data_IF_037389614105
#
_entry.id   IF_037389614105
#
_cell.length_a   1.000
_cell.length_b   1.000
_cell.length_c   1.000
_cell.angle_alpha   90.00
_cell.angle_beta   90.00
_cell.angle_gamma   90.00
#
_symmetry.space_group_name_H-M   'P 1'
#
loop_
_entity.id
_entity.type
_entity.pdbx_description
1 polymer ?
#
# COMPACT_ATOMS: atom_id res chain seq x y z
N UNK A 1 -4.26 32.02 -1.51
CA UNK A 1 -4.79 30.57 -1.48
C UNK A 1 -5.48 30.56 -0.06
N UNK A 2 -6.68 29.82 -0.03
CA UNK A 2 -6.74 29.84 1.74
C UNK A 2 -6.52 28.50 1.65
N UNK A 3 -6.19 27.92 3.49
CA UNK A 3 -6.25 27.10 4.14
C UNK A 3 -6.63 25.34 3.58
N UNK A 4 -8.22 25.45 3.59
CA UNK A 4 -8.60 24.83 2.51
C UNK A 4 -8.24 24.38 1.16
N UNK A 5 -7.92 25.17 0.66
CA UNK A 5 -6.80 24.86 -0.77
C UNK A 5 -5.49 24.04 -0.73
N UNK A 6 -4.81 24.48 0.60
CA UNK A 6 -3.38 23.79 0.92
C UNK A 6 -3.77 22.80 1.16
N UNK A 7 -4.71 22.68 2.38
CA UNK A 7 -5.23 20.82 2.26
C UNK A 7 -5.77 19.81 1.60
N UNK A 8 -6.34 20.51 0.34
CA UNK A 8 -6.69 19.97 -0.98
C UNK A 8 -5.38 19.27 -1.60
N UNK A 9 -4.18 20.77 -1.83
CA UNK A 9 -3.39 19.89 -2.51
C UNK A 9 -2.66 18.98 -1.82
N UNK A 10 -2.39 19.81 -0.36
CA UNK A 10 -1.75 18.30 -0.21
C UNK A 10 -2.36 16.58 -0.08
N UNK A 11 -3.83 16.63 0.78
CA UNK A 11 -4.26 15.42 -0.16
C UNK A 11 -4.46 14.98 -1.30
N UNK A 12 -4.57 15.60 -2.06
CA UNK A 12 -4.56 15.31 -3.82
C UNK A 12 -2.91 14.65 -4.31
N UNK A 13 -1.88 15.36 -3.81
CA UNK A 13 -0.66 14.91 -4.01
C UNK A 13 -0.30 13.68 -3.39
N UNK A 14 -0.24 13.71 -2.00
CA UNK A 14 -0.61 11.87 -1.10
C UNK A 14 -0.99 11.21 -2.17
N UNK A 15 -2.41 10.96 -2.27
CA UNK A 15 -3.35 10.25 -2.77
C UNK A 15 -2.20 9.82 -4.13
N UNK A 16 -2.15 10.68 -5.19
CA UNK A 16 -1.23 10.20 -6.49
C UNK A 16 -0.33 9.07 -6.25
N UNK A 17 0.69 9.52 -4.86
CA UNK A 17 1.71 8.92 -4.93
C UNK A 17 1.30 7.54 -4.14
N UNK A 18 -0.13 7.87 -3.43
CA UNK A 18 -0.22 6.38 -3.21
C UNK A 18 -0.65 5.00 -3.62
N UNK A 19 -1.86 6.27 -4.61
CA UNK A 19 -2.16 4.83 -5.90
C UNK A 19 -0.94 4.13 -6.27
N UNK A 20 0.10 5.10 -6.94
CA UNK A 20 1.23 4.60 -7.76
C UNK A 20 1.71 2.89 -6.89
N UNK A 21 2.02 3.43 -5.38
CA UNK A 21 2.26 2.28 -5.04
C UNK A 21 0.91 1.21 -4.78
N UNK A 22 0.21 1.38 -4.81
CA UNK A 22 -0.90 0.48 -4.25
C UNK A 22 -1.07 -0.48 -6.12
N UNK A 23 -0.67 0.43 -7.33
CA UNK A 23 -0.90 -0.30 -8.28
C UNK A 23 0.41 -1.07 -8.79
N UNK A 24 1.39 -1.14 -8.24
CA UNK A 24 2.37 -1.51 -7.86
C UNK A 24 2.49 -2.71 -7.11
N UNK A 25 2.12 -3.14 -5.66
CA UNK A 25 1.65 -3.96 -5.02
C UNK A 25 0.79 -4.90 -5.65
N UNK A 26 -0.26 -4.50 -5.85
CA UNK A 26 -1.11 -5.31 -7.17
C UNK A 26 -0.36 -5.84 -8.19
N UNK A 27 0.88 -5.45 -8.98
CA UNK A 27 1.13 -5.96 -10.09
C UNK A 27 2.40 -6.98 -9.55
N UNK A 28 2.69 -7.06 -8.27
CA UNK A 28 4.03 -7.40 -7.54
C UNK A 28 3.50 -8.98 -7.19
N UNK A 29 2.01 -8.61 -6.24
CA UNK A 29 1.12 -9.86 -5.77
C UNK A 29 1.12 -10.75 -7.11
N UNK A 30 0.81 -10.14 -8.11
CA UNK A 30 0.72 -11.86 -9.58
C UNK A 30 2.23 -11.89 -9.61
N UNK A 31 3.15 -12.16 -9.35
CA UNK A 31 4.22 -12.73 -9.55
C UNK A 31 4.48 -12.83 -8.27
N UNK A 32 4.44 -13.55 -7.09
CA UNK A 32 4.44 -13.95 -5.87
C UNK A 32 3.73 -15.42 -5.89
N UNK A 33 4.46 -16.17 -6.37
CA UNK A 33 3.78 -17.82 -6.38
C UNK A 33 4.06 -18.31 -4.60
N UNK A 34 4.55 -17.96 -3.85
CA UNK A 34 4.59 -18.16 -2.34
C UNK A 34 3.18 -18.05 -1.51
N UNK A 35 2.03 -18.83 -1.30
CA UNK A 35 1.00 -18.51 -0.81
C UNK A 35 1.23 -17.23 0.47
N UNK A 36 1.67 -17.82 1.53
CA UNK A 36 1.53 -16.89 2.52
C UNK A 36 2.33 -15.40 2.64
N UNK A 37 3.62 -15.59 1.78
CA UNK A 37 3.78 -14.24 1.09
C UNK A 37 2.69 -13.73 0.11
N UNK A 38 1.93 -13.71 -0.81
CA UNK A 38 0.58 -13.10 -1.23
C UNK A 38 -0.28 -12.61 -0.79
N UNK A 39 -0.32 -13.92 0.49
CA UNK A 39 -1.91 -13.46 1.41
C UNK A 39 -1.52 -12.29 2.07
N UNK A 40 0.19 -12.21 2.49
CA UNK A 40 0.25 -10.70 3.14
C UNK A 40 0.41 -9.47 2.17
N UNK A 41 0.56 -9.62 0.89
CA UNK A 41 0.09 -9.10 -0.45
C UNK A 41 -0.91 -8.64 -0.59
N UNK A 42 -2.12 -9.43 -0.28
CA UNK A 42 -3.50 -8.81 -0.23
C UNK A 42 -4.09 -8.57 0.72
N UNK A 43 -3.39 -8.78 1.91
CA UNK A 43 -3.81 -7.89 3.14
C UNK A 43 -3.54 -6.55 3.22
N UNK A 44 -2.32 -5.99 2.74
CA UNK A 44 -1.34 -4.81 2.74
C UNK A 44 -2.36 -4.38 1.42
N UNK A 45 -2.63 -5.02 0.40
CA UNK A 45 -3.65 -4.16 -0.75
C UNK A 45 -5.15 -3.66 -0.55
N UNK A 46 -5.70 -4.97 0.63
CA UNK A 46 -7.28 -4.33 1.04
C UNK A 46 -7.14 -3.20 1.91
N UNK A 47 -5.85 -3.12 2.72
CA UNK A 47 -5.40 -1.99 3.61
C UNK A 47 -5.68 -0.60 2.61
N UNK A 48 -4.58 -0.86 2.09
CA UNK A 48 -4.62 0.57 1.06
C UNK A 48 -5.79 0.96 -0.10
N UNK A 49 -6.47 -0.32 -0.47
CA UNK A 49 -7.79 0.81 -0.84
C UNK A 49 -8.42 1.29 0.03
N UNK A 50 -8.61 1.09 1.23
CA UNK A 50 -9.19 1.50 2.25
C UNK A 50 -8.87 2.83 2.51
N UNK A 51 -7.57 2.59 2.53
CA UNK A 51 -6.76 4.40 2.77
C UNK A 51 -7.04 5.14 1.49
N UNK A 52 -7.23 5.01 0.04
CA UNK A 52 -7.09 5.51 -1.22
C UNK A 52 -8.83 6.02 -0.81
N UNK A 53 -9.90 4.85 -0.61
CA UNK A 53 -11.07 5.50 -0.47
C UNK A 53 -11.37 6.66 0.36
N UNK A 54 -10.72 6.57 1.77
CA UNK A 54 -10.73 7.84 2.60
C UNK A 54 -10.02 9.16 1.67
N UNK A 55 -9.21 9.32 1.31
CA UNK A 55 -8.02 10.33 0.78
C UNK A 55 -9.50 10.85 -0.53
N UNK A 56 -9.68 9.98 -1.13
CA UNK A 56 -10.49 10.35 -2.18
C UNK A 56 -11.85 11.57 -1.55
N UNK A 57 -12.58 10.51 -0.50
CA UNK A 57 -13.88 11.15 0.12
C UNK A 57 -13.53 12.60 1.29
N UNK A 58 -12.16 12.67 1.65
CA UNK A 58 -11.31 13.54 1.71
C UNK A 58 -11.44 15.19 1.18
N UNK A 59 -10.90 14.23 -0.24
CA UNK A 59 -11.19 15.75 -1.59
C UNK A 59 -12.73 16.47 -1.58
N UNK A 60 -13.48 15.31 -1.68
CA UNK A 60 -15.05 15.63 -1.96
C UNK A 60 -14.98 16.56 -1.13
N UNK A 61 -14.97 16.12 0.44
CA UNK A 61 -15.48 17.24 1.10
C UNK A 61 -15.04 18.53 1.43
N UNK A 62 -13.59 18.37 0.42
CA UNK A 62 -12.88 19.72 0.52
C UNK A 62 -13.26 20.39 -0.58
N UNK A 63 -14.08 19.97 -1.24
CA UNK A 63 -14.99 20.38 -2.69
C UNK A 63 -13.83 20.51 -3.83
N UNK A 64 -12.94 19.60 -3.67
CA UNK A 64 -11.63 19.12 -4.60
C UNK A 64 -12.56 18.24 -5.32
N UNK A 65 -11.67 18.51 -7.07
CA UNK A 65 -12.31 17.31 -7.69
C UNK A 65 -11.25 16.19 -7.26
N UNK A 66 -11.98 15.06 -7.62
CA UNK A 66 -10.52 13.95 -7.78
C UNK A 66 -9.84 13.54 -8.90
N UNK A 67 -8.21 13.43 -8.55
CA UNK A 67 -7.41 13.63 -9.78
C UNK A 67 -7.66 11.97 -10.43
N UNK A 68 -7.19 12.52 -11.70
CA UNK A 68 -7.02 10.96 -12.43
C UNK A 68 -5.65 10.08 -11.69
N UNK A 69 -5.70 8.89 -12.08
CA UNK A 69 -4.93 7.86 -11.71
C UNK A 69 -3.61 8.51 -12.21
N UNK A 70 -2.34 7.98 -11.48
CA UNK A 70 -0.79 8.89 -12.05
C UNK A 70 -0.56 7.12 -13.46
N UNK A 71 -0.08 7.03 -13.91
CA UNK A 71 0.22 6.07 -14.84
C UNK A 71 0.79 4.64 -14.68
N UNK A 72 0.57 3.35 -14.28
CA UNK A 72 0.79 2.83 -13.91
C UNK A 72 2.42 1.93 -14.14
N UNK A 73 2.92 1.93 -13.29
CA UNK A 73 4.66 1.77 -13.84
C UNK A 73 4.38 -0.14 -13.43
N UNK A 74 5.64 -0.34 -14.98
CA UNK A 74 5.30 -1.91 -14.86
C UNK A 74 6.40 -2.57 -13.93
N UNK A 75 6.39 -3.81 -13.93
CA UNK A 75 6.90 -4.89 -12.69
C UNK A 75 7.59 -5.46 -13.63
N UNK A 76 8.94 -5.44 -13.21
CA UNK A 76 9.11 -6.87 -13.95
C UNK A 76 9.43 -8.17 -13.53
N UNK A 77 8.79 -9.09 -14.29
CA UNK A 77 8.56 -10.47 -14.24
C UNK A 77 10.11 -11.31 -13.74
N UNK A 78 9.84 -11.83 -12.91
CA UNK A 78 10.96 -13.00 -12.05
C UNK A 78 10.94 -14.06 -11.92
N UNK A 79 11.60 -15.07 -12.33
CA UNK A 79 11.37 -16.54 -12.12
C UNK A 79 12.09 -16.44 -10.22
N UNK A 80 11.09 -17.64 -9.97
CA UNK A 80 11.25 -18.19 -8.70
C UNK A 80 11.42 -17.31 -7.54
N UNK A 81 12.90 -16.92 -6.47
CA UNK A 81 13.08 -16.00 -5.40
C UNK A 81 12.89 -14.60 -6.24
N UNK A 82 12.93 -14.15 -7.38
CA UNK A 82 12.84 -12.93 -7.47
C UNK A 82 11.64 -11.80 -7.23
N UNK A 83 10.95 -12.51 -6.88
CA UNK A 83 9.91 -11.69 -6.02
C UNK A 83 10.36 -11.15 -4.70
N UNK A 84 11.42 -11.51 -3.65
CA UNK A 84 12.32 -11.16 -2.97
C UNK A 84 12.55 -10.14 -2.87
N UNK A 85 13.46 -9.88 -4.04
CA UNK A 85 13.76 -8.10 -4.12
C UNK A 85 13.12 -7.20 -4.90
N UNK A 86 11.94 -7.59 -4.90
CA UNK A 86 10.59 -7.16 -5.12
C UNK A 86 10.39 -6.47 -3.65
N UNK A 87 9.63 -7.70 -2.79
CA UNK A 87 9.45 -7.26 -1.78
C UNK A 87 10.49 -6.27 -0.36
N UNK A 88 11.54 -6.29 -0.91
CA UNK A 88 13.03 -5.11 -0.39
C UNK A 88 12.08 -3.86 -0.98
N UNK A 89 12.42 -3.67 -2.80
CA UNK A 89 11.76 -2.59 -3.37
C UNK A 89 10.70 -2.14 -2.72
N UNK A 90 9.51 -2.79 -2.22
CA UNK A 90 8.50 -2.23 -1.51
C UNK A 90 8.68 -1.81 -0.14
N UNK A 91 9.27 -2.62 0.06
CA UNK A 91 9.64 -1.93 1.66
C UNK A 91 10.59 -0.76 1.71
N UNK A 92 11.10 -0.35 0.49
CA UNK A 92 12.14 0.82 0.86
C UNK A 92 11.45 1.63 -0.01
N UNK A 93 10.53 1.62 -0.94
CA UNK A 93 9.24 2.56 -1.23
C UNK A 93 8.35 3.00 -0.08
N UNK A 94 8.05 2.51 0.73
CA UNK A 94 7.47 2.83 1.94
C UNK A 94 7.81 3.64 3.00
N UNK A 95 8.92 3.18 2.90
CA UNK A 95 9.97 3.92 3.87
C UNK A 95 9.99 5.71 3.48
N UNK A 96 10.55 5.61 2.09
CA UNK A 96 10.72 6.77 1.34
C UNK A 96 9.66 7.95 1.44
N UNK A 97 8.24 7.13 0.91
CA UNK A 97 7.56 7.79 1.05
C UNK A 97 6.85 8.58 2.24
N UNK A 98 7.15 7.47 3.60
CA UNK A 98 6.90 8.11 5.02
C UNK A 98 7.98 9.51 5.30
N UNK A 99 9.29 9.00 5.11
CA UNK A 99 10.08 10.21 5.23
C UNK A 99 9.61 11.41 4.23
N UNK A 100 9.39 11.42 3.03
CA UNK A 100 8.51 12.59 2.23
C UNK A 100 8.10 13.55 3.48
N UNK A 101 6.89 12.45 4.05
CA UNK A 101 5.03 12.92 3.73
C UNK A 101 5.26 13.50 5.33
N UNK A 102 5.91 13.02 6.18
CA UNK A 102 5.85 13.21 7.79
C UNK A 102 5.57 14.69 7.96
N UNK A 103 6.78 15.27 7.75
CA UNK A 103 6.68 16.62 7.90
C UNK A 103 5.92 17.66 7.71
N UNK A 104 5.40 17.47 6.35
CA UNK A 104 4.14 18.11 5.51
C UNK A 104 2.77 17.65 6.46
N UNK A 105 2.74 16.25 6.76
CA UNK A 105 1.40 16.22 7.69
C UNK A 105 1.58 16.54 8.58
N UNK A 106 2.49 17.33 9.23
CA UNK A 106 2.59 17.86 10.95
C UNK A 106 2.37 19.08 10.58
N UNK A 107 2.52 19.88 9.65
CA UNK A 107 1.98 21.43 9.27
C UNK A 107 0.60 21.51 9.19
N UNK A 108 -0.66 20.42 8.98
CA UNK A 108 -1.75 20.36 8.88
C UNK A 108 -2.57 20.59 10.03
N UNK A 109 -2.93 21.84 9.69
CA UNK A 109 -3.89 21.87 10.91
C UNK A 109 -4.79 21.43 11.67
N UNK A 110 -5.69 21.18 10.04
CA UNK A 110 -6.98 20.45 10.66
C UNK A 110 -7.16 18.91 11.66
N UNK A 111 -7.41 19.05 12.73
CA UNK A 111 -7.01 17.48 13.42
C UNK A 111 -7.37 16.71 12.80
N UNK A 112 -8.73 16.39 12.27
CA UNK A 112 -8.75 15.11 11.54
C UNK A 112 -8.45 14.51 10.52
N UNK A 113 -8.16 15.84 9.37
CA UNK A 113 -7.38 15.40 8.29
C UNK A 113 -6.10 14.88 8.86
N UNK A 114 -5.48 15.26 9.71
CA UNK A 114 -4.15 15.18 10.26
C UNK A 114 -3.91 13.97 10.61
N UNK A 115 -5.09 13.75 11.69
CA UNK A 115 -4.70 12.31 12.72
C UNK A 115 -4.78 10.95 11.65
N UNK A 116 -5.97 11.30 10.59
CA UNK A 116 -6.08 10.16 9.45
C UNK A 116 -4.78 9.92 8.39
N UNK A 117 -3.57 11.02 8.07
CA UNK A 117 -2.75 11.09 7.39
C UNK A 117 -1.91 10.37 8.13
N UNK A 118 -1.47 10.50 9.62
CA UNK A 118 -0.99 9.95 10.69
C UNK A 118 -1.16 8.32 10.64
N UNK A 119 -2.72 7.71 10.25
CA UNK A 119 -2.48 6.69 10.50
C UNK A 119 -2.21 5.95 9.41
N UNK A 120 -2.53 6.68 8.19
CA UNK A 120 -1.85 5.82 6.75
C UNK A 120 -0.21 6.41 6.65
N UNK A 121 0.45 6.93 7.72
CA UNK A 121 1.62 6.87 7.31
C UNK A 121 2.20 6.01 8.24
N UNK A 122 1.89 5.17 9.65
CA UNK A 122 2.05 4.15 10.37
C UNK A 122 1.44 2.54 10.14
N UNK A 123 0.55 2.97 9.20
CA UNK A 123 0.52 1.62 8.30
C UNK A 123 1.39 1.04 7.41
N UNK A 124 1.85 2.23 6.54
CA UNK A 124 2.69 2.30 5.31
C UNK A 124 4.03 1.54 6.55
N UNK A 125 4.70 2.06 7.52
CA UNK A 125 5.48 1.61 8.46
C UNK A 125 5.50 -0.23 8.58
N UNK A 126 4.16 -0.48 9.49
CA UNK A 126 3.85 -1.61 9.06
C UNK A 126 3.73 -2.69 7.94
N UNK A 127 3.36 -2.33 6.76
CA UNK A 127 3.44 -2.54 5.60
C UNK A 127 5.24 -2.37 4.83
N UNK A 128 5.97 -2.08 5.36
CA UNK A 128 7.24 -1.72 5.31
C UNK A 128 7.82 -3.15 5.87
N UNK A 129 7.47 -2.96 7.61
CA UNK A 129 8.14 -4.76 8.32
C UNK A 129 7.63 -5.80 7.82
N UNK A 130 6.08 -6.15 7.32
CA UNK A 130 5.96 -6.99 6.17
C UNK A 130 6.68 -6.93 5.25
N UNK A 131 7.05 -6.69 4.23
CA UNK A 131 8.07 -6.42 3.45
C UNK A 131 9.26 -6.71 3.75
N UNK A 132 10.27 -6.60 4.49
CA UNK A 132 11.25 -6.71 4.79
C UNK A 132 11.13 -8.04 5.37
N UNK A 133 10.22 -8.55 6.07
CA UNK A 133 10.28 -9.99 6.47
C UNK A 133 10.11 -10.56 5.26
N UNK A 134 9.01 -10.61 4.23
CA UNK A 134 9.14 -11.03 3.16
C UNK A 134 10.59 -11.36 2.24
N UNK A 135 10.92 -10.78 1.89
CA UNK A 135 12.04 -10.65 1.60
C UNK A 135 13.14 -10.83 2.35
N UNK A 136 13.52 -11.18 3.68
CA UNK A 136 13.84 -12.53 4.38
C UNK A 136 13.74 -13.74 4.39
N UNK A 137 12.39 -14.10 3.41
CA UNK A 137 11.96 -15.32 3.60
C UNK A 137 10.98 -15.75 4.37
N UNK A 138 10.74 -14.89 5.61
CA UNK A 138 9.68 -15.14 6.39
C UNK A 138 7.94 -15.33 6.24
N UNK A 139 7.44 -16.73 6.74
CA UNK A 139 6.45 -16.83 5.81
C UNK A 139 5.03 -16.62 6.60
N UNK A 140 5.86 -16.49 8.18
CA UNK A 140 4.47 -15.92 9.59
C UNK A 140 4.35 -14.44 9.35
N UNK A 141 3.98 -14.12 8.14
CA UNK A 141 4.16 -12.38 8.28
C UNK A 141 2.61 -11.79 9.03
N UNK A 142 2.09 -12.81 8.22
CA UNK A 142 0.47 -12.04 8.69
C UNK A 142 -0.40 -12.83 10.12
N UNK A 143 0.69 -13.85 10.74
CA UNK A 143 0.40 -14.90 11.67
C UNK A 143 0.90 -16.36 11.26
N UNK A 144 0.84 -17.01 12.73
CA UNK A 144 1.79 -18.71 12.45
C UNK A 144 0.31 -19.17 12.06
N UNK A 145 0.76 -20.27 10.92
CA UNK A 145 -0.17 -21.30 10.68
C UNK A 145 -0.29 -22.33 12.18
N UNK A 146 -1.72 -22.33 12.31
CA UNK A 146 -1.81 -23.71 13.24
C UNK A 146 -1.57 -24.91 13.15
N UNK A 147 -1.13 -25.35 11.70
CA UNK A 147 -0.93 -26.89 10.68
C UNK A 147 -2.47 -27.32 11.34
N UNK A 148 -3.42 -26.98 11.12
CA UNK A 148 -4.93 -27.65 11.33
C UNK A 148 -5.19 -28.25 9.79
N UNK A 149 -4.39 -27.82 8.74
CA UNK A 149 -5.20 -28.12 7.87
C UNK A 149 -3.65 -28.06 6.73
N UNK A 150 -2.97 -29.43 5.29
CA UNK A 150 -1.97 -28.46 4.71
C UNK A 150 -2.54 -27.87 3.39
N UNK A 151 -1.81 -27.01 3.70
CA UNK A 151 -1.91 -25.78 2.59
C UNK A 151 -1.63 -26.28 0.88
N UNK A 152 -2.37 -27.04 0.49
CA UNK A 152 -1.61 -27.70 -1.18
C UNK A 152 -2.93 -26.34 -1.97
N UNK A 153 -1.78 -26.60 -3.00
CA UNK A 153 -2.76 -25.63 -4.33
C UNK A 153 -1.57 -24.82 -4.85
N UNK A 154 -1.86 -23.80 -6.01
CA UNK A 154 -1.13 -22.87 -6.63
C UNK A 154 -1.96 -21.28 -6.39
N UNK A 155 -1.05 -20.33 -6.41
CA UNK A 155 -2.07 -19.19 -6.35
C UNK A 155 -2.23 -19.09 -7.54
N UNK A 156 -3.79 -18.55 -7.55
CA UNK A 156 -4.96 -17.97 -8.61
C UNK A 156 -4.01 -16.99 -9.24
N UNK A 157 -3.77 -16.77 -10.51
CA UNK A 157 -3.36 -15.96 -11.73
C UNK A 157 -4.01 -14.69 -11.85
N UNK A 158 -5.25 -14.70 -11.05
CA UNK A 158 -5.90 -13.47 -11.17
C UNK A 158 -6.48 -13.51 -10.00
N UNK A 159 -6.97 -12.03 -9.37
CA UNK A 159 -7.70 -12.23 -8.14
C UNK A 159 -9.27 -12.20 -8.05
N UNK A 160 -9.52 -12.98 -7.27
CA UNK A 160 -11.12 -13.08 -6.66
C UNK A 160 -11.95 -12.13 -6.21
N UNK A 161 -12.63 -11.60 -7.38
CA UNK A 161 -13.28 -10.53 -7.14
C UNK A 161 -15.00 -10.55 -6.35
N UNK A 162 -15.46 -12.24 -6.30
CA UNK A 162 -16.55 -12.35 -6.40
C UNK A 162 -17.16 -11.86 -7.62
N UNK A 163 -17.99 -13.65 -7.58
CA UNK A 163 -19.10 -13.13 -8.63
C UNK A 163 -20.74 -13.42 -7.86
#
# INVERSE_FOLDING_TARGET
MSTTSHLADLIRDFLLQRTSLLMRHEDVAQQVPDYDINNAYQYIVAREETHLSWLQHALLDLGAPLPADPPRQTVAVGKGDAWKALAADDARANAQFVDQWRAKVEEVSHARHKGMLKVVLGEMLEHKRLFDQAAAGRQDLIGTSLAINDHSGIVMGARWTGQ
#
